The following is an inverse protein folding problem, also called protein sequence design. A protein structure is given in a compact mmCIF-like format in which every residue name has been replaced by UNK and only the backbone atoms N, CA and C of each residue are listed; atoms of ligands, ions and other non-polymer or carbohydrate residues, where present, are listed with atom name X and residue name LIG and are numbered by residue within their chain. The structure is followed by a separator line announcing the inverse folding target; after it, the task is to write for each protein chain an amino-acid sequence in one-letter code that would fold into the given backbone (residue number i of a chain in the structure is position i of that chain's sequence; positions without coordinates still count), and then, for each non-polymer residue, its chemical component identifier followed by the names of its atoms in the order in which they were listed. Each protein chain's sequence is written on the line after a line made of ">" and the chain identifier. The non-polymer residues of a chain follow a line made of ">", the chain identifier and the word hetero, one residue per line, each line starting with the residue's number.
data_IF_770795871524
#
_entry.id   IF_770795871524
#
_cell.length_a   1.000
_cell.length_b   1.000
_cell.length_c   1.000
_cell.angle_alpha   90.00
_cell.angle_beta   90.00
_cell.angle_gamma   90.00
#
_symmetry.space_group_name_H-M   'P 1'
#
loop_
_entity.id
_entity.type
_entity.pdbx_description
1 polymer ?
#
# COMPACT_ATOMS: atom_id res chain seq x y z
N UNK A 1 -11.32 10.53 4.92
CA UNK A 1 -10.72 10.04 5.65
C UNK A 1 -11.10 10.15 7.19
N UNK A 2 -11.26 8.32 7.53
CA UNK A 2 -12.04 8.35 8.66
C UNK A 2 -10.39 8.00 9.73
N UNK A 3 -10.57 8.08 10.88
CA UNK A 3 -9.96 8.01 11.90
C UNK A 3 -10.16 7.62 13.12
N UNK A 4 -9.17 6.77 13.60
CA UNK A 4 -9.08 6.38 14.60
C UNK A 4 -8.36 6.23 15.61
N UNK A 5 -8.99 6.85 17.15
CA UNK A 5 -7.20 6.65 18.19
C UNK A 5 -6.98 5.68 18.42
N UNK A 6 -5.54 5.78 18.69
CA UNK A 6 -4.55 4.72 18.85
C UNK A 6 -5.16 4.32 20.53
N UNK A 7 -4.85 2.82 20.48
CA UNK A 7 -5.56 2.74 21.79
C UNK A 7 -4.01 2.04 22.96
N UNK A 8 -3.03 2.37 22.43
CA UNK A 8 -1.71 2.95 23.40
C UNK A 8 -1.33 4.20 23.72
N UNK A 9 -1.40 5.10 22.16
CA UNK A 9 -0.80 7.01 22.56
C UNK A 9 -1.98 7.85 22.38
N UNK A 10 -3.55 7.41 22.06
CA UNK A 10 -4.32 8.52 22.06
C UNK A 10 -4.67 8.76 20.49
N UNK A 11 -3.63 8.88 19.67
CA UNK A 11 -3.29 9.70 18.63
C UNK A 11 -4.25 9.30 17.61
N UNK A 12 -5.06 10.32 16.88
CA UNK A 12 -5.92 9.99 15.69
C UNK A 12 -4.76 9.32 14.72
N UNK A 13 -5.25 7.89 14.59
CA UNK A 13 -4.32 7.46 13.21
C UNK A 13 -5.42 7.35 12.10
N UNK A 14 -4.81 7.25 10.70
CA UNK A 14 -5.64 7.40 9.27
C UNK A 14 -5.61 5.62 8.89
N UNK A 15 -7.32 5.31 9.15
CA UNK A 15 -7.62 4.47 8.73
C UNK A 15 -7.98 4.34 7.05
N UNK A 16 -7.15 3.07 6.54
CA UNK A 16 -7.65 2.99 5.02
C UNK A 16 -8.67 1.82 4.76
N UNK A 17 -9.69 2.29 4.52
CA UNK A 17 -11.05 1.06 4.23
C UNK A 17 -12.52 1.96 4.34
N UNK A 18 -12.44 2.65 4.43
CA UNK A 18 -14.12 3.11 3.76
C UNK A 18 -14.18 2.78 2.04
N UNK A 19 -15.36 3.01 1.86
CA UNK A 19 -16.03 3.07 0.42
C UNK A 19 -15.55 4.72 -0.08
N UNK A 20 -15.18 5.29 0.09
CA UNK A 20 -14.39 6.97 0.71
C UNK A 20 -13.59 6.73 -0.05
N UNK A 21 -12.43 5.92 0.19
CA UNK A 21 -10.97 5.81 -0.55
C UNK A 21 -11.41 4.74 -1.58
N UNK A 22 -12.01 4.12 -2.18
CA UNK A 22 -12.21 3.61 -3.66
C UNK A 22 -12.40 4.18 -4.57
N UNK A 23 -12.68 5.44 -4.11
CA UNK A 23 -13.11 6.36 -5.52
C UNK A 23 -12.18 7.64 -5.07
N UNK A 24 -11.09 7.64 -4.29
CA UNK A 24 -9.94 8.33 -3.96
C UNK A 24 -9.05 8.01 -4.91
N UNK A 25 -7.99 8.66 -5.50
CA UNK A 25 -7.04 8.43 -6.63
C UNK A 25 -5.41 9.37 -5.36
N UNK A 26 -6.50 9.17 -4.19
CA UNK A 26 -5.15 9.67 -3.11
C UNK A 26 -4.58 8.55 -2.88
N UNK A 27 -3.06 8.12 -2.81
CA UNK A 27 -2.53 7.41 -2.06
C UNK A 27 -2.51 7.44 -0.36
N UNK A 28 -3.70 7.59 0.23
CA UNK A 28 -3.66 7.52 1.47
C UNK A 28 -3.38 5.92 2.44
N UNK A 29 -2.27 6.13 2.33
CA UNK A 29 -1.68 4.49 3.49
C UNK A 29 -2.38 4.88 4.91
N UNK A 30 -2.55 3.39 5.62
CA UNK A 30 -3.47 3.58 6.90
C UNK A 30 -2.05 3.63 7.84
N UNK A 31 -1.70 4.40 8.57
CA UNK A 31 -0.72 4.56 9.61
C UNK A 31 -1.19 3.69 11.17
N UNK A 32 -1.66 3.16 10.96
CA UNK A 32 -1.94 1.51 11.92
C UNK A 32 -2.57 0.70 12.01
N UNK A 33 -2.80 -0.65 11.89
CA UNK A 33 -3.26 -1.77 12.06
C UNK A 33 -4.19 -2.25 13.84
N UNK A 34 -4.98 -3.72 12.82
CA UNK A 34 -5.78 -4.08 14.27
C UNK A 34 -5.07 -5.10 14.63
N UNK A 35 -4.32 -5.70 15.91
CA UNK A 35 -3.65 -6.37 16.52
C UNK A 35 -4.23 -7.21 17.33
N UNK A 36 -4.38 -8.64 17.02
CA UNK A 36 -4.34 -9.51 18.64
C UNK A 36 -3.13 -9.61 19.33
N UNK A 37 -3.14 -9.60 20.21
CA UNK A 37 -1.81 -9.87 21.52
C UNK A 37 -1.89 -11.25 22.16
N UNK A 38 -0.72 -11.54 22.59
CA UNK A 38 -0.64 -12.68 23.23
C UNK A 38 -1.42 -13.31 24.43
N UNK A 39 -2.21 -12.24 24.95
CA UNK A 39 -3.39 -13.07 25.97
C UNK A 39 -4.83 -13.28 25.59
N UNK A 40 -4.71 -12.67 23.74
CA UNK A 40 -5.90 -12.66 22.92
C UNK A 40 -7.05 -11.28 23.61
N UNK A 41 -6.03 -10.06 23.35
CA UNK A 41 -6.83 -8.50 23.32
C UNK A 41 -6.47 -8.61 21.97
N UNK A 42 -7.95 -7.57 21.37
CA UNK A 42 -7.09 -7.29 20.18
C UNK A 42 -7.10 -5.39 20.16
N UNK A 43 -6.55 -5.33 20.06
CA UNK A 43 -6.52 -3.65 19.62
C UNK A 43 -5.70 -2.93 18.57
N UNK A 44 -6.03 -1.85 18.55
CA UNK A 44 -5.91 -1.01 17.30
C UNK A 44 -4.71 -0.25 17.43
N UNK A 45 -3.41 -0.10 17.23
CA UNK A 45 -2.26 0.51 17.54
C UNK A 45 -1.64 1.41 16.02
N UNK A 46 -0.82 2.19 16.51
CA UNK A 46 -0.37 2.97 15.21
C UNK A 46 1.15 2.52 15.27
N UNK A 47 1.89 2.57 13.88
CA UNK A 47 2.89 1.81 13.85
C UNK A 47 3.88 2.04 14.63
N UNK A 48 4.11 2.99 14.66
CA UNK A 48 5.23 3.69 16.14
C UNK A 48 5.12 3.25 17.29
N UNK A 49 3.96 2.52 17.50
CA UNK A 49 3.33 1.66 18.86
C UNK A 49 3.41 0.52 19.05
N UNK A 50 3.48 0.18 17.90
CA UNK A 50 3.74 -1.72 17.27
C UNK A 50 5.32 -1.39 17.76
N UNK A 51 5.81 -0.63 16.98
CA UNK A 51 7.35 -0.70 17.24
C UNK A 51 7.80 -0.99 18.53
N UNK A 52 7.28 -0.39 19.32
CA UNK A 52 7.55 -0.03 20.97
C UNK A 52 7.21 -1.23 21.65
N UNK A 53 6.85 -2.10 21.06
CA UNK A 53 5.73 -3.60 21.93
C UNK A 53 7.39 -4.54 22.16
N UNK A 54 6.96 -4.91 23.20
CA UNK A 54 7.65 -6.70 23.33
C UNK A 54 7.31 -7.94 22.04
N UNK A 55 7.51 -8.36 21.78
CA UNK A 55 7.39 -10.00 21.17
C UNK A 55 6.12 -10.77 21.41
N UNK A 56 5.89 -10.94 22.86
CA UNK A 56 5.10 -11.36 23.50
C UNK A 56 4.06 -10.51 23.83
N UNK A 57 3.74 -9.43 23.60
CA UNK A 57 3.16 -8.02 24.09
C UNK A 57 1.52 -8.68 24.36
N UNK A 58 1.02 -8.13 25.94
CA UNK A 58 -0.10 -8.61 26.70
C UNK A 58 -0.94 -6.84 26.55
N UNK A 59 -2.09 -6.45 26.56
CA UNK A 59 -2.56 -5.44 27.30
C UNK A 59 -2.47 -4.49 27.87
N UNK A 60 -0.79 -5.21 29.36
CA UNK A 60 -0.50 -4.14 30.20
C UNK A 60 0.51 -3.55 29.18
N UNK A 61 1.29 -4.43 28.52
CA UNK A 61 2.13 -3.42 27.55
C UNK A 61 1.66 -2.36 26.96
N UNK A 62 0.73 -2.51 26.25
CA UNK A 62 -0.56 -1.29 25.94
C UNK A 62 -0.83 -0.32 26.53
N UNK A 63 -0.83 -0.53 27.88
CA UNK A 63 -1.52 0.41 28.59
C UNK A 63 -0.02 1.09 29.27
N UNK A 64 0.97 0.52 29.14
CA UNK A 64 2.24 1.12 29.56
C UNK A 64 2.94 2.30 28.55
N UNK A 65 2.67 2.15 27.30
CA UNK A 65 2.99 3.18 26.16
C UNK A 65 2.65 4.38 26.76
N UNK A 66 3.80 5.16 26.49
CA UNK A 66 4.06 6.60 26.25
C UNK A 66 2.95 7.60 25.22
N UNK A 67 2.09 8.48 26.26
CA UNK A 67 1.32 9.44 25.84
C UNK A 67 2.28 10.17 24.53
N UNK A 68 1.82 10.50 23.37
CA UNK A 68 1.99 11.09 22.18
C UNK A 68 1.29 12.27 21.93
N UNK A 69 1.89 13.45 21.47
CA UNK A 69 1.36 14.45 20.80
C UNK A 69 0.48 14.50 19.24
N UNK A 70 -0.79 14.90 19.84
CA UNK A 70 -1.93 14.33 18.43
C UNK A 70 -1.67 14.82 17.30
N UNK A 71 -0.45 15.82 17.36
CA UNK A 71 -0.22 16.86 15.89
C UNK A 71 1.31 16.35 15.38
N UNK A 72 2.11 15.43 16.05
CA UNK A 72 2.93 15.07 15.39
C UNK A 72 2.57 13.48 14.21
N UNK A 73 3.43 14.06 13.27
CA UNK A 73 3.04 13.04 12.36
C UNK A 73 3.83 11.52 12.90
N UNK A 74 3.14 10.49 11.82
CA UNK A 74 3.33 8.78 12.30
C UNK A 74 4.36 8.63 12.17
N UNK A 75 5.31 8.40 12.30
CA UNK A 75 6.94 7.66 11.49
C UNK A 75 6.05 6.31 10.64
N UNK A 76 6.26 5.92 9.74
CA UNK A 76 6.32 5.04 8.38
C UNK A 76 7.79 4.58 8.98
N UNK A 77 7.32 2.85 8.97
CA UNK A 77 8.49 2.42 8.84
C UNK A 77 8.81 1.83 7.50
N UNK A 78 10.03 1.68 7.52
CA UNK A 78 11.02 1.89 5.69
C UNK A 78 10.26 0.33 4.71
N UNK A 79 9.87 -0.79 5.61
CA UNK A 79 8.85 -1.63 5.17
C UNK A 79 7.62 -1.07 4.51
N UNK A 80 6.50 -0.49 5.50
CA UNK A 80 5.62 0.26 4.59
C UNK A 80 5.60 1.23 3.91
N UNK A 81 6.89 2.16 3.65
CA UNK A 81 7.14 3.13 2.74
C UNK A 81 7.32 2.60 0.98
N UNK A 82 7.89 1.16 0.71
CA UNK A 82 7.92 0.29 -0.53
C UNK A 82 6.82 -0.02 -1.35
N UNK A 83 5.65 -0.13 -0.42
CA UNK A 83 4.31 -1.01 -1.49
C UNK A 83 3.85 0.21 -2.28
N UNK A 84 4.18 1.34 -2.50
CA UNK A 84 3.42 1.73 -3.78
C UNK A 84 3.67 2.62 -5.18
N UNK A 85 4.91 1.71 -5.40
CA UNK A 85 5.51 1.99 -6.34
C UNK A 85 5.32 0.95 -7.74
N UNK A 86 6.13 0.19 -7.97
CA UNK A 86 6.31 -1.22 -9.05
C UNK A 86 5.13 -1.42 -9.58
N UNK A 87 4.44 -2.14 -9.03
CA UNK A 87 2.91 -2.97 -9.17
C UNK A 87 2.06 -2.04 -10.39
N UNK A 88 1.76 -0.99 -9.55
CA UNK A 88 0.83 0.12 -10.38
C UNK A 88 1.21 -0.07 -11.71
N UNK A 89 2.62 0.32 -12.04
CA UNK A 89 3.10 0.52 -13.77
C UNK A 89 3.06 -0.54 -14.35
N UNK A 90 3.39 -1.60 -13.62
CA UNK A 90 3.34 -2.97 -14.72
C UNK A 90 1.38 -3.72 -15.11
N UNK A 91 0.47 -3.51 -14.18
CA UNK A 91 -0.42 -3.16 -14.22
C UNK A 91 -1.08 -2.14 -15.66
N UNK A 92 -0.70 -1.10 -15.07
CA UNK A 92 -0.92 -0.15 -16.56
C UNK A 92 -0.57 -0.36 -17.39
N UNK A 93 1.10 -0.62 -17.81
CA UNK A 93 1.61 -1.22 -18.73
C UNK A 93 0.98 -2.27 -19.37
N UNK A 94 0.52 -3.44 -19.26
CA UNK A 94 0.10 -4.39 -19.14
C UNK A 94 -1.36 -3.97 -19.64
N UNK A 95 -2.36 -3.43 -19.22
CA UNK A 95 -3.46 -3.07 -19.28
C UNK A 95 -3.55 -2.14 -21.58
N UNK A 96 -2.35 -1.25 -21.06
CA UNK A 96 -2.51 -0.51 -22.07
C UNK A 96 -1.64 -1.62 -23.42
N UNK A 97 -0.93 -1.48 -23.20
CA UNK A 97 -0.58 -2.84 -24.54
C UNK A 97 -1.58 -4.19 -24.96
N UNK A 98 -2.49 -4.40 -23.73
CA UNK A 98 -3.22 -5.33 -24.15
C UNK A 98 -4.19 -4.56 -24.67
N UNK A 99 -4.44 -3.37 -24.61
CA UNK A 99 -5.55 -2.64 -25.47
C UNK A 99 -5.11 -1.99 -27.08
N UNK A 100 -4.23 -1.91 -26.82
CA UNK A 100 -3.12 -1.99 -28.09
C UNK A 100 -3.57 -2.77 -29.24
N UNK A 101 -2.82 -4.22 -28.45
CA UNK A 101 -3.09 -4.96 -29.46
C UNK A 101 -4.23 -5.84 -28.90
N UNK A 102 -4.84 -5.62 -29.39
CA UNK A 102 -6.54 -5.85 -29.15
C UNK A 102 -6.87 -5.27 -30.72
N UNK A 103 -6.27 -3.74 -30.81
CA UNK A 103 -7.35 -3.22 -31.85
C UNK A 103 -6.09 -3.53 -33.39
N UNK A 104 -4.70 -4.14 -32.78
CA UNK A 104 -4.30 -4.59 -33.96
C UNK A 104 -4.60 -5.94 -34.24
N UNK A 105 -5.27 -6.69 -33.34
CA UNK A 105 -5.93 -7.87 -33.00
C UNK A 105 -7.07 -7.68 -34.66
N UNK A 106 -7.92 -6.77 -34.21
CA UNK A 106 -9.16 -6.98 -35.08
C UNK A 106 -9.22 -6.22 -36.17
N UNK A 107 -7.87 -5.43 -36.94
CA UNK A 107 -7.58 -5.28 -37.78
C UNK A 107 -6.94 -6.61 -38.46
N UNK A 108 -5.95 -7.03 -38.40
CA UNK A 108 -5.52 -8.42 -38.83
C UNK A 108 -6.14 -9.67 -38.81
N UNK A 109 -6.85 -10.03 -38.28
CA UNK A 109 -8.31 -10.88 -37.94
C UNK A 109 -7.53 -12.01 -36.88
N UNK A 110 -6.50 -12.14 -35.79
CA UNK A 110 -5.64 -12.72 -35.12
C UNK A 110 -5.50 -12.03 -33.65
N UNK A 111 -6.81 -11.68 -33.18
CA UNK A 111 -7.21 -10.96 -31.63
C UNK A 111 -6.27 -11.88 -30.88
N UNK A 112 -6.08 -13.10 -30.82
CA UNK A 112 -5.57 -13.78 -29.21
C UNK A 112 -4.29 -13.61 -29.42
N UNK A 113 -3.58 -13.55 -30.52
CA UNK A 113 -2.20 -13.21 -30.31
C UNK A 113 -1.47 -12.05 -30.28
N UNK A 114 -2.43 -11.10 -30.83
CA UNK A 114 -2.01 -9.43 -30.62
C UNK A 114 -2.27 -8.85 -29.38
N UNK A 115 -2.96 -9.60 -28.56
CA UNK A 115 -3.81 -9.11 -27.35
C UNK A 115 -2.51 -9.46 -26.79
N UNK A 116 -2.12 -10.70 -26.47
CA UNK A 116 -1.31 -11.37 -25.63
C UNK A 116 -0.12 -10.83 -25.83
N UNK A 117 0.63 -10.34 -26.90
CA UNK A 117 1.74 -9.82 -27.41
C UNK A 117 1.41 -8.02 -27.05
N UNK A 118 0.74 -7.48 -26.77
CA UNK A 118 0.21 -6.38 -26.41
C UNK A 118 0.79 -6.20 -24.94
N UNK A 119 -0.01 -6.92 -24.47
CA UNK A 119 0.14 -7.06 -22.49
C UNK A 119 1.72 -7.51 -22.55
N UNK A 120 2.31 -8.62 -23.23
CA UNK A 120 3.36 -8.65 -22.78
C UNK A 120 4.63 -7.50 -23.17
N UNK A 121 4.02 -6.99 -24.20
CA UNK A 121 5.30 -5.71 -24.65
C UNK A 121 4.93 -4.60 -23.39
N UNK A 122 3.88 -4.22 -22.68
CA UNK A 122 3.14 -3.31 -21.93
C UNK A 122 3.58 -3.64 -21.05
N UNK A 123 3.93 -4.85 -20.02
CA UNK A 123 4.38 -5.23 -19.34
C UNK A 123 5.92 -4.80 -19.45
N UNK A 124 6.64 -5.23 -20.40
CA UNK A 124 7.98 -5.46 -20.74
C UNK A 124 8.93 -4.10 -20.37
N UNK A 125 7.64 -3.27 -21.16
CA UNK A 125 8.23 -1.36 -21.46
C UNK A 125 7.95 -0.61 -20.36
N UNK A 126 6.86 -1.01 -18.74
CA UNK A 126 6.52 -0.76 -17.76
C UNK A 126 7.89 -0.98 -16.98
N UNK A 127 8.32 -2.27 -16.93
CA UNK A 127 9.67 -2.98 -15.77
C UNK A 127 10.77 -2.10 -16.16
N UNK A 128 10.65 -1.29 -18.10
CA UNK A 128 11.92 -1.05 -18.19
C UNK A 128 12.18 0.60 -17.78
N UNK A 129 11.06 1.31 -17.99
CA UNK A 129 10.75 2.75 -17.36
C UNK A 129 11.19 2.47 -16.56
N UNK A 130 10.72 1.21 -15.61
CA UNK A 130 10.88 1.79 -13.98
C UNK A 130 12.15 1.78 -13.66
N UNK A 131 12.83 0.45 -14.38
CA UNK A 131 14.23 0.09 -13.61
C UNK A 131 15.37 1.17 -14.17
N UNK A 132 14.72 2.13 -15.26
CA UNK A 132 15.81 3.31 -15.55
C UNK A 132 15.29 4.37 -15.12
N UNK A 133 14.36 4.73 -14.47
CA UNK A 133 13.79 5.64 -13.05
C UNK A 133 14.69 5.98 -11.65
N UNK A 134 14.68 4.34 -11.36
CA UNK A 134 15.45 3.64 -10.29
C UNK A 134 16.72 3.67 -10.08
N UNK A 135 17.10 4.00 -11.66
CA UNK A 135 18.95 4.13 -12.38
C UNK A 135 19.19 5.80 -11.85
N UNK A 136 18.18 6.50 -12.21
CA UNK A 136 18.79 8.19 -11.86
C UNK A 136 18.51 8.86 -10.99
N UNK A 137 17.67 7.84 -9.67
CA UNK A 137 17.57 8.52 -8.50
C UNK A 137 18.99 8.43 -7.38
N UNK A 138 19.48 6.93 -7.67
CA UNK A 138 20.89 7.05 -6.65
C UNK A 138 22.12 7.60 -7.93
#
# INVERSE_FOLDING_TARGET
>A
MATQPCDGCGRPVSVAGGIANLWSFERSTTDGLQLELADGTDHFLCFECVDDLPDDAAEADVDALPDRPPDEPIGRPEWAEDADGGLQFAFVGTGLGALAGAGIGILTGSLEYWFVTGAAIGLLLALLVERFLSRTDG
#
